data_IF_174385175824
#
_entry.id   IF_174385175824
#
_cell.length_a   1.000
_cell.length_b   1.000
_cell.length_c   1.000
_cell.angle_alpha   90.00
_cell.angle_beta   90.00
_cell.angle_gamma   90.00
#
_symmetry.space_group_name_H-M   'P 1'
#
loop_
_entity.id
_entity.type
_entity.pdbx_description
1 polymer ?
#
# COMPACT_ATOMS: atom_id res chain seq x y z
N UNK A 1 -1.05 11.09 16.24
CA UNK A 1 -0.77 10.22 15.59
C UNK A 1 -0.16 9.93 14.10
N UNK A 2 1.01 10.14 13.77
CA UNK A 2 1.63 9.79 12.59
C UNK A 2 1.35 8.67 11.57
N UNK A 3 1.34 9.65 10.56
CA UNK A 3 1.11 8.35 9.74
C UNK A 3 2.60 7.97 8.63
N UNK A 4 2.09 6.76 8.30
CA UNK A 4 3.37 5.83 7.53
C UNK A 4 4.13 7.23 6.16
N UNK A 5 2.87 7.61 5.71
CA UNK A 5 3.41 8.73 4.95
C UNK A 5 4.21 9.86 5.47
N UNK A 6 3.96 9.92 6.69
CA UNK A 6 5.04 11.37 7.25
C UNK A 6 6.41 10.93 7.66
N UNK A 7 6.32 9.88 7.75
CA UNK A 7 8.09 8.99 7.93
C UNK A 7 8.83 8.73 6.62
N UNK A 8 8.39 9.45 5.58
CA UNK A 8 8.86 8.73 4.50
C UNK A 8 10.32 9.09 4.30
N UNK A 9 10.33 10.01 4.70
CA UNK A 9 12.30 10.38 4.56
C UNK A 9 12.78 9.50 5.55
N UNK A 10 12.48 9.31 6.53
CA UNK A 10 12.88 8.52 7.35
C UNK A 10 13.73 6.60 6.70
N UNK A 11 12.49 6.36 6.06
CA UNK A 11 12.52 5.44 5.57
C UNK A 11 13.34 5.12 4.33
N UNK A 12 13.03 6.44 3.96
CA UNK A 12 14.14 6.17 2.73
C UNK A 12 15.11 6.10 3.01
N UNK A 13 15.55 7.19 4.06
CA UNK A 13 16.84 7.08 4.74
C UNK A 13 17.55 5.69 5.02
N UNK A 14 16.98 5.45 5.63
CA UNK A 14 17.39 3.59 6.09
C UNK A 14 17.46 3.07 4.98
N UNK A 15 17.23 3.09 3.61
CA UNK A 15 17.13 2.52 2.41
C UNK A 15 15.60 1.36 2.17
N UNK A 16 14.72 1.73 2.94
CA UNK A 16 13.53 1.18 3.00
C UNK A 16 12.49 1.66 1.61
N UNK A 17 11.56 1.30 1.11
CA UNK A 17 10.40 1.52 0.35
C UNK A 17 9.16 1.20 0.68
N UNK A 18 8.36 1.87 1.25
CA UNK A 18 6.91 1.67 1.62
C UNK A 18 5.63 1.42 0.61
N UNK A 19 5.36 0.79 0.40
CA UNK A 19 4.10 -0.13 -0.44
C UNK A 19 2.70 0.07 0.43
N UNK A 20 1.93 0.85 -0.02
CA UNK A 20 0.40 0.52 -0.20
C UNK A 20 -0.12 -0.99 -0.30
N UNK A 21 -1.10 -1.92 0.09
CA UNK A 21 -1.28 -3.08 -0.63
C UNK A 21 -2.45 -3.53 -0.01
N UNK A 22 -3.92 -3.88 -0.84
CA UNK A 22 -4.91 -4.43 -0.65
C UNK A 22 -5.38 -5.21 -1.61
N UNK A 23 -6.55 -5.66 -1.47
CA UNK A 23 -6.99 -6.72 -2.39
C UNK A 23 -8.23 -6.15 -3.46
N UNK A 24 -8.34 -4.60 -3.57
CA UNK A 24 -8.88 -4.13 -4.38
C UNK A 24 -8.06 -4.08 -6.08
N UNK A 25 -8.79 -3.57 -6.92
CA UNK A 25 -7.93 -3.68 -8.09
C UNK A 25 -7.10 -2.76 -8.80
N UNK A 26 -6.17 -3.11 -9.48
CA UNK A 26 -5.35 -1.87 -10.03
C UNK A 26 -5.92 -0.22 -10.59
N UNK A 27 -7.27 -0.84 -11.37
CA UNK A 27 -7.81 0.00 -11.64
C UNK A 27 -8.44 1.02 -9.98
N UNK A 28 -9.38 0.27 -9.41
CA UNK A 28 -9.70 0.48 -8.18
C UNK A 28 -8.44 1.43 -7.51
N UNK A 29 -7.12 1.13 -7.99
CA UNK A 29 -5.82 1.86 -7.21
C UNK A 29 -5.84 3.51 -7.62
N UNK A 30 -5.98 3.11 -8.82
CA UNK A 30 -5.49 4.40 -10.10
C UNK A 30 -6.67 5.47 -9.31
N UNK A 31 -7.59 5.07 -9.65
CA UNK A 31 -9.07 6.15 -9.05
C UNK A 31 -8.79 6.79 -7.59
N UNK A 32 -8.44 6.10 -7.04
CA UNK A 32 -8.50 6.15 -5.28
C UNK A 32 -7.09 6.96 -5.23
N UNK A 33 -6.07 6.88 -5.61
CA UNK A 33 -4.58 7.49 -5.84
C UNK A 33 -4.97 9.07 -6.16
N UNK A 34 -5.47 8.76 -7.28
CA UNK A 34 -6.42 10.50 -7.78
C UNK A 34 -7.47 11.37 -6.99
N UNK A 35 -7.94 10.22 -6.52
CA UNK A 35 -8.93 10.87 -5.53
C UNK A 35 -8.50 11.78 -4.14
N UNK A 36 -7.38 11.26 -3.37
CA UNK A 36 -6.31 11.35 -2.28
C UNK A 36 -5.21 12.04 -2.54
N UNK A 37 -4.78 12.37 -3.63
CA UNK A 37 -3.67 12.75 -4.28
C UNK A 37 -2.06 11.51 -3.66
N UNK A 38 -2.49 11.01 -3.14
CA UNK A 38 -1.88 9.53 -2.74
C UNK A 38 -0.20 9.21 -3.79
N UNK A 39 0.66 9.85 -2.80
CA UNK A 39 2.22 9.53 -3.37
C UNK A 39 2.75 8.24 -3.64
N UNK A 40 2.15 7.66 -2.42
CA UNK A 40 2.14 5.98 -2.16
C UNK A 40 2.81 4.92 -3.34
N UNK A 41 3.21 4.14 -3.77
CA UNK A 41 2.82 3.06 -4.80
C UNK A 41 1.91 2.37 -4.10
N UNK A 42 1.20 2.18 -4.49
CA UNK A 42 -0.17 0.69 -4.52
C UNK A 42 -0.05 -0.06 -5.02
N UNK A 43 0.02 -1.83 -4.43
CA UNK A 43 0.29 -2.71 -5.46
C UNK A 43 -1.18 -3.78 -5.03
N UNK A 44 -1.67 -4.47 -5.89
CA UNK A 44 -3.13 -4.93 -5.92
C UNK A 44 -2.93 -6.68 -6.11
N UNK A 45 -3.18 -6.92 -4.71
CA UNK A 45 -3.37 -8.48 -4.30
C UNK A 45 -4.64 -9.03 -4.59
N UNK A 46 -4.68 -8.64 -5.89
CA UNK A 46 -5.78 -9.30 -6.41
C UNK A 46 -6.66 -10.43 -6.03
N UNK A 47 -5.50 -11.33 -5.76
CA UNK A 47 -5.65 -12.87 -5.72
C UNK A 47 -5.83 -13.31 -4.41
N UNK A 48 -5.38 -12.27 -3.51
CA UNK A 48 -4.88 -12.62 -2.28
C UNK A 48 -4.12 -13.48 -1.72
N UNK A 49 -3.03 -13.48 -2.77
CA UNK A 49 -1.58 -14.67 -2.76
C UNK A 49 -0.93 -14.14 -1.75
N UNK A 50 -0.71 -12.52 -1.55
CA UNK A 50 0.12 -11.73 -0.23
C UNK A 50 -0.61 -11.42 1.30
N UNK A 51 -2.01 -11.51 1.04
CA UNK A 51 -2.92 -11.64 2.72
C UNK A 51 -2.76 -13.17 3.23
N UNK A 52 -2.75 -13.94 1.98
CA UNK A 52 -2.99 -15.33 2.52
C UNK A 52 -1.33 -15.93 2.81
N UNK A 53 -0.05 -15.48 2.07
CA UNK A 53 1.00 -15.77 2.40
C UNK A 53 1.89 -14.86 3.58
N UNK A 54 0.70 -14.06 4.28
CA UNK A 54 1.41 -13.22 5.03
C UNK A 54 0.32 -13.64 6.74
N UNK A 55 -0.01 -14.78 5.79
CA UNK A 55 -1.41 -15.25 7.46
C UNK A 55 -2.44 -14.01 7.80
N UNK A 56 -2.73 -13.36 7.33
CA UNK A 56 -3.57 -11.50 7.67
C UNK A 56 -4.47 -11.79 6.65
N UNK A 57 -4.97 -13.02 6.19
CA UNK A 57 -6.52 -13.03 5.63
C UNK A 57 -7.72 -12.45 6.41
N UNK A 58 -8.43 -12.28 6.00
CA UNK A 58 -9.90 -12.43 6.94
C UNK A 58 -10.67 -12.99 6.08
N UNK A 59 -11.92 -13.60 6.88
CA UNK A 59 -13.47 -13.62 5.82
C UNK A 59 -14.36 -12.64 5.92
#
# INVERSE_FOLDING_TARGET
>A
MLLLRDRRSELEEAGVSAFGISRDSAWSHVAWRAALDLEVPLLSDWNGEAVRGFGVAQD
#
